data_IF_993908838194
#
_entry.id   IF_993908838194
#
_cell.length_a   1.000
_cell.length_b   1.000
_cell.length_c   1.000
_cell.angle_alpha   90.00
_cell.angle_beta   90.00
_cell.angle_gamma   90.00
#
_symmetry.space_group_name_H-M   'P 1'
#
loop_
_entity.id
_entity.type
_entity.pdbx_description
1 polymer ?
#
# COMPACT_ATOMS: atom_id res chain seq x y z
N UNK A 1 -8.08 14.12 18.19
CA UNK A 1 -7.45 14.33 17.52
C UNK A 1 -6.84 13.28 16.50
N UNK A 2 -6.27 13.45 15.40
CA UNK A 2 -6.60 12.30 14.22
C UNK A 2 -4.78 11.35 15.11
N UNK A 3 -5.02 10.15 14.63
CA UNK A 3 -4.06 9.73 14.52
C UNK A 3 -3.13 8.94 13.28
N UNK A 4 -3.35 10.10 12.40
CA UNK A 4 -3.42 9.52 10.93
C UNK A 4 -2.75 10.92 10.42
N UNK A 5 -1.49 10.45 9.34
CA UNK A 5 -0.33 11.33 8.76
C UNK A 5 -1.70 12.42 8.27
N UNK A 6 -1.13 13.59 8.25
CA UNK A 6 -1.73 14.46 7.25
C UNK A 6 -1.07 14.53 5.43
N UNK A 7 -2.24 14.54 4.79
CA UNK A 7 -2.24 14.26 3.47
C UNK A 7 -1.65 15.58 2.71
N UNK A 8 -0.14 15.27 2.22
CA UNK A 8 0.47 16.21 1.83
C UNK A 8 1.25 15.32 0.71
N UNK A 9 2.13 16.36 0.44
CA UNK A 9 2.80 15.80 -0.61
C UNK A 9 3.86 14.64 -0.18
N UNK A 10 4.32 15.21 0.98
CA UNK A 10 5.36 14.02 1.50
C UNK A 10 4.99 12.68 2.14
N UNK A 11 3.25 12.99 2.43
CA UNK A 11 2.47 11.80 2.30
C UNK A 11 2.57 10.68 1.34
N UNK A 12 2.51 11.47 0.20
CA UNK A 12 2.28 10.82 -1.09
C UNK A 12 3.29 9.59 -1.53
N UNK A 13 4.94 10.55 -1.16
CA UNK A 13 6.22 10.29 -1.61
C UNK A 13 6.01 9.24 -0.68
N UNK A 14 5.69 9.49 1.12
CA UNK A 14 6.52 8.40 2.22
C UNK A 14 5.21 7.17 1.67
N UNK A 15 4.19 7.34 1.20
CA UNK A 15 3.23 5.94 0.86
C UNK A 15 3.82 5.04 -0.44
N UNK A 16 4.25 6.17 -1.50
CA UNK A 16 4.95 5.43 -2.59
C UNK A 16 6.21 4.64 -2.47
N UNK A 17 7.14 5.54 -1.37
CA UNK A 17 8.15 4.45 -1.12
C UNK A 17 7.91 3.65 -0.17
N UNK A 18 6.66 3.71 0.68
CA UNK A 18 6.81 2.53 1.18
C UNK A 18 5.99 1.11 0.85
N UNK A 19 4.87 1.68 -0.41
CA UNK A 19 4.12 0.64 -0.96
C UNK A 19 5.45 -0.47 -1.84
N UNK A 20 6.52 0.72 -2.85
CA UNK A 20 7.47 0.15 -3.42
C UNK A 20 8.49 -0.92 -2.70
N UNK A 21 8.55 -0.61 -1.36
CA UNK A 21 9.80 -1.16 -0.72
C UNK A 21 8.60 -2.64 -0.14
N UNK A 22 7.26 -2.28 -0.08
CA UNK A 22 6.51 -3.29 0.54
C UNK A 22 6.51 -4.29 -0.44
N UNK A 23 6.62 -4.11 -1.42
CA UNK A 23 6.77 -5.36 -2.78
C UNK A 23 8.18 -6.06 -2.76
N UNK A 24 9.47 -5.36 -3.16
CA UNK A 24 10.18 -5.51 -3.19
C UNK A 24 10.59 -6.74 -1.61
N UNK A 25 10.47 -5.87 -0.64
CA UNK A 25 10.94 -6.69 0.66
C UNK A 25 9.87 -8.31 0.93
N UNK A 26 8.96 -8.17 0.08
CA UNK A 26 7.62 -9.32 0.09
C UNK A 26 8.66 -10.19 -1.05
N UNK A 27 8.70 -9.80 -1.77
CA UNK A 27 9.52 -10.92 -3.17
C UNK A 27 11.30 -10.98 -2.81
N UNK A 28 11.98 -10.35 -1.40
CA UNK A 28 13.10 -10.73 -1.22
C UNK A 28 13.02 -12.10 -0.24
N UNK A 29 12.12 -11.91 0.81
CA UNK A 29 11.62 -13.12 1.55
C UNK A 29 11.17 -14.62 0.79
N UNK A 30 10.68 -14.21 0.27
CA UNK A 30 9.53 -14.98 -0.63
C UNK A 30 10.72 -15.52 -1.66
N UNK A 31 11.13 -14.90 -2.65
CA UNK A 31 11.78 -15.45 -3.70
C UNK A 31 13.34 -15.47 -3.72
N UNK A 32 13.68 -14.56 -2.66
CA UNK A 32 15.35 -14.45 -3.14
C UNK A 32 15.84 -15.18 -2.03
N UNK A 33 15.25 -15.62 -0.59
CA UNK A 33 15.54 -15.99 0.43
C UNK A 33 14.84 -17.59 0.25
N UNK A 34 14.09 -17.36 -0.17
CA UNK A 34 13.60 -18.94 -0.38
C UNK A 34 12.61 -19.19 0.16
N UNK A 35 12.58 -18.69 1.29
CA UNK A 35 11.29 -18.86 2.16
C UNK A 35 10.08 -19.50 1.60
N UNK A 36 9.59 -19.12 0.23
CA UNK A 36 8.29 -19.77 -0.64
C UNK A 36 7.41 -18.30 0.17
N UNK A 37 5.97 -18.44 -0.66
CA UNK A 37 4.87 -17.56 -0.71
C UNK A 37 4.24 -17.78 0.75
N UNK A 38 4.14 -19.48 1.26
CA UNK A 38 2.87 -19.35 2.33
C UNK A 38 3.72 -18.91 3.44
N UNK A 39 4.73 -19.38 3.87
CA UNK A 39 5.66 -18.99 4.75
C UNK A 39 5.75 -17.69 5.17
N UNK A 40 5.94 -16.95 4.71
CA UNK A 40 6.28 -15.22 4.15
C UNK A 40 4.97 -14.74 4.10
N UNK A 41 3.77 -14.77 3.34
CA UNK A 41 2.57 -14.70 4.32
C UNK A 41 2.24 -14.49 5.88
N UNK A 42 2.27 -15.90 6.18
CA UNK A 42 2.39 -15.78 8.10
C UNK A 42 3.43 -14.44 8.61
N UNK A 43 4.50 -15.14 8.27
CA UNK A 43 5.63 -14.27 9.03
C UNK A 43 5.25 -12.72 8.84
N UNK A 44 4.72 -12.41 7.92
CA UNK A 44 4.65 -10.81 7.67
C UNK A 44 3.20 -10.41 8.08
N UNK A 45 2.28 -11.77 7.85
CA UNK A 45 1.05 -10.84 8.51
C UNK A 45 0.89 -10.87 10.07
N UNK A 46 1.71 -11.64 10.91
CA UNK A 46 2.30 -11.63 12.08
C UNK A 46 2.81 -10.59 12.70
N UNK A 47 4.13 -9.98 11.92
CA UNK A 47 4.60 -8.84 11.57
C UNK A 47 3.69 -7.58 11.36
N UNK A 48 2.52 -7.80 10.70
CA UNK A 48 1.14 -6.87 10.52
C UNK A 48 0.80 -7.00 11.80
N UNK A 49 0.40 -7.29 13.00
CA UNK A 49 -0.73 -7.48 13.49
C UNK A 49 -0.30 -7.00 14.73
N UNK A 50 1.17 -7.66 14.72
CA UNK A 50 1.98 -6.90 16.36
C UNK A 50 2.28 -5.41 15.84
N UNK A 51 2.41 -4.71 14.58
CA UNK A 51 2.55 -3.27 14.85
C UNK A 51 1.15 -2.69 14.51
N UNK A 52 -0.02 -3.41 14.14
CA UNK A 52 -1.17 -2.95 14.38
C UNK A 52 -1.76 -2.79 16.36
N UNK A 53 -1.77 -4.37 16.85
CA UNK A 53 -1.79 -3.70 18.28
C UNK A 53 -0.90 -2.43 18.75
N UNK A 54 0.34 -2.09 18.15
CA UNK A 54 1.09 -0.97 18.74
C UNK A 54 0.34 0.10 18.45
N UNK A 55 -0.25 0.44 16.88
CA UNK A 55 -0.96 1.89 16.60
C UNK A 55 -2.36 1.57 16.94
N UNK A 56 -3.41 0.79 17.11
CA UNK A 56 -4.35 0.82 18.06
C UNK A 56 -4.15 0.97 19.46
N UNK A 57 -3.49 0.81 20.53
CA UNK A 57 -2.92 1.31 21.38
C UNK A 57 -2.37 2.58 21.74
N UNK A 58 -2.46 3.35 21.03
CA UNK A 58 -1.82 4.90 20.93
C UNK A 58 -3.06 5.40 20.84
N UNK A 59 -3.13 6.73 21.49
CA UNK A 59 -3.76 7.73 21.15
C UNK A 59 -3.79 9.03 20.67
N UNK A 60 -2.76 9.11 20.50
CA UNK A 60 -2.15 10.11 19.35
C UNK A 60 -1.08 9.93 18.27
N UNK A 61 -1.07 11.11 16.97
CA UNK A 61 -0.08 10.33 15.96
C UNK A 61 1.08 10.08 16.52
N UNK A 62 1.87 8.97 16.61
CA UNK A 62 3.27 8.66 16.33
C UNK A 62 3.33 8.42 14.94
N UNK A 63 4.88 9.20 14.15
CA UNK A 63 4.82 9.00 12.89
C UNK A 63 5.69 7.64 12.52
N UNK A 64 6.24 6.98 13.50
CA UNK A 64 7.31 5.92 13.25
C UNK A 64 6.23 4.78 13.45
N UNK A 65 5.46 4.66 14.34
CA UNK A 65 3.93 3.50 14.62
C UNK A 65 3.25 3.53 13.40
N UNK A 66 2.88 4.70 12.86
CA UNK A 66 1.92 4.71 11.10
C UNK A 66 2.48 4.19 10.55
N UNK A 67 4.14 4.83 10.23
CA UNK A 67 5.08 4.29 8.91
C UNK A 67 5.03 3.01 9.33
N UNK A 68 5.31 2.39 10.01
CA UNK A 68 5.70 0.74 10.45
C UNK A 68 4.64 -0.15 9.44
N UNK A 69 3.47 -0.07 10.48
CA UNK A 69 1.99 0.06 10.10
C UNK A 69 1.75 -0.39 8.36
N UNK A 70 1.85 0.89 7.98
CA UNK A 70 1.58 1.11 6.40
C UNK A 70 2.88 0.38 5.91
N UNK A 71 4.01 0.08 6.35
CA UNK A 71 4.69 -0.78 5.86
C UNK A 71 4.90 -2.13 5.62
N UNK A 72 3.87 -2.11 6.89
CA UNK A 72 4.03 -4.45 7.61
C UNK A 72 2.78 -4.95 6.83
N UNK A 73 1.67 -3.94 6.07
CA UNK A 73 0.87 -4.41 5.56
C UNK A 73 0.91 -4.38 4.32
N UNK A 74 1.80 -3.46 3.86
CA UNK A 74 2.13 -3.31 2.65
C UNK A 74 2.89 -4.96 1.71
N UNK A 75 3.76 -5.23 2.87
CA UNK A 75 4.58 -6.27 2.73
C UNK A 75 3.83 -7.61 2.60
N UNK A 76 2.95 -7.86 3.87
CA UNK A 76 1.71 -8.42 4.13
C UNK A 76 0.98 -8.83 3.04
N UNK A 77 0.82 -7.43 2.22
CA UNK A 77 -0.49 -7.47 1.26
C UNK A 77 0.14 -8.48 0.15
N UNK A 78 1.50 -8.14 -0.35
CA UNK A 78 1.96 -8.73 -1.22
C UNK A 78 2.66 -10.09 -1.10
N UNK A 79 2.90 -10.25 -0.23
CA UNK A 79 2.44 -11.89 0.43
C UNK A 79 1.53 -12.63 0.27
N UNK A 80 0.27 -12.41 0.94
CA UNK A 80 -0.95 -12.92 0.53
C UNK A 80 -1.59 -12.69 -0.76
N UNK A 81 -0.90 -11.63 -1.69
CA UNK A 81 -1.70 -11.73 -2.54
C UNK A 81 -0.79 -12.94 -3.81
N UNK A 82 0.35 -12.96 -3.34
CA UNK A 82 1.51 -14.21 -3.92
C UNK A 82 0.80 -15.41 -3.68
N UNK A 83 0.72 -15.72 -2.62
CA UNK A 83 0.22 -17.16 -2.02
C UNK A 83 -1.33 -17.24 -2.54
N UNK A 84 -1.94 -16.26 -2.70
CA UNK A 84 -3.33 -16.35 -2.89
C UNK A 84 -3.07 -16.67 -5.31
N UNK A 85 -2.27 -16.02 -5.50
CA UNK A 85 -2.07 -16.21 -6.91
C UNK A 85 -1.54 -17.17 -7.50
N UNK A 86 -0.08 -17.60 -6.72
CA UNK A 86 0.96 -18.46 -7.49
C UNK A 86 0.65 -20.05 -6.55
N UNK A 87 0.21 -19.60 -5.23
CA UNK A 87 0.04 -21.18 -4.33
C UNK A 87 -1.01 -21.60 -4.64
N UNK A 88 -2.40 -20.91 -4.11
CA UNK A 88 -3.27 -21.44 -4.18
C UNK A 88 -3.76 -21.51 -5.99
N UNK A 89 -3.34 -21.34 -6.87
CA UNK A 89 -3.40 -21.15 -8.25
C UNK A 89 -4.72 -20.49 -8.57
N UNK A 90 -5.08 -19.46 -7.62
CA UNK A 90 -6.33 -18.89 -8.10
C UNK A 90 -6.02 -17.88 -9.83
N UNK A 91 -4.85 -17.16 -9.69
CA UNK A 91 -4.68 -16.88 -10.57
C UNK A 91 -4.63 -15.32 -10.75
N UNK A 92 -4.21 -14.31 -11.20
CA UNK A 92 -4.12 -13.00 -10.80
C UNK A 92 -5.31 -12.09 -11.34
N UNK A 93 -6.11 -12.46 -12.45
CA UNK A 93 -7.37 -11.82 -12.66
C UNK A 93 -8.70 -12.47 -11.53
N UNK A 94 -8.55 -13.66 -11.18
CA UNK A 94 -9.68 -14.13 -10.39
C UNK A 94 -9.39 -13.58 -8.85
N UNK A 95 -7.88 -13.77 -8.42
CA UNK A 95 -7.40 -13.20 -7.23
C UNK A 95 -7.83 -11.29 -7.15
N UNK A 96 -7.43 -10.40 -8.00
CA UNK A 96 -8.12 -9.30 -8.48
C UNK A 96 -9.38 -9.51 -8.03
N UNK A 97 -10.23 -9.76 -8.50
CA UNK A 97 -11.82 -9.55 -8.85
C UNK A 97 -12.17 -9.85 -7.57
N UNK A 98 -12.32 -10.95 -6.73
CA UNK A 98 -12.39 -11.11 -5.27
C UNK A 98 -11.70 -10.39 -4.49
N UNK A 99 -10.68 -9.53 -4.54
CA UNK A 99 -10.09 -8.92 -3.75
C UNK A 99 -10.98 -7.39 -3.61
N UNK A 100 -11.33 -6.89 -5.28
CA UNK A 100 -12.41 -5.83 -5.56
C UNK A 100 -13.59 -6.00 -4.55
N UNK A 101 -14.48 -7.01 -5.04
CA UNK A 101 -15.81 -7.32 -4.00
C UNK A 101 -15.54 -7.40 -2.76
N UNK A 102 -14.21 -7.61 -2.05
CA UNK A 102 -14.54 -7.93 -0.75
C UNK A 102 -13.87 -6.64 -0.40
N UNK A 103 -12.95 -5.45 -0.94
CA UNK A 103 -12.64 -4.28 -0.56
C UNK A 103 -14.33 -3.34 -0.74
N UNK A 104 -14.79 -3.39 -1.81
CA UNK A 104 -16.15 -3.06 -2.13
C UNK A 104 -17.13 -2.57 -0.92
N UNK A 105 -17.22 -4.43 -0.78
CA UNK A 105 -17.83 -4.91 0.84
C UNK A 105 -17.80 -3.69 2.32
N UNK A 106 -16.51 -4.14 2.20
CA UNK A 106 -15.50 -3.27 3.25
C UNK A 106 -15.81 -1.69 3.45
N UNK A 107 -15.86 -1.21 2.24
CA UNK A 107 -16.49 0.29 1.98
C UNK A 107 -17.92 0.43 2.21
N UNK A 108 -18.55 -0.43 1.52
CA UNK A 108 -19.81 -0.22 1.97
C UNK A 108 -20.52 -0.53 3.70
N UNK A 109 -19.77 -1.67 4.10
CA UNK A 109 -20.26 -2.02 5.12
C UNK A 109 -19.82 -0.72 6.58
N UNK A 110 -18.63 -0.32 6.39
CA UNK A 110 -17.98 1.04 7.10
C UNK A 110 -18.96 2.44 6.31
N UNK A 111 -19.29 2.38 5.43
CA UNK A 111 -20.43 3.25 4.42
C UNK A 111 -21.74 3.60 5.15
N UNK A 112 -22.15 2.26 5.58
CA UNK A 112 -23.75 1.81 6.26
C UNK A 112 -23.65 2.56 8.00
N UNK A 113 -21.64 2.45 8.13
CA UNK A 113 -22.07 2.03 9.79
C UNK A 113 -21.68 3.59 10.28
N UNK A 114 -21.18 4.04 9.36
CA UNK A 114 -20.55 5.41 9.74
C UNK A 114 -20.69 6.88 9.32
N UNK A 115 -22.06 6.65 7.99
CA UNK A 115 -22.37 7.07 6.78
C UNK A 115 -20.89 8.02 6.01
N UNK A 116 -19.69 7.95 6.71
CA UNK A 116 -18.52 8.70 6.00
C UNK A 116 -17.64 7.69 6.04
N UNK A 117 -16.95 7.86 4.87
CA UNK A 117 -15.62 7.12 4.68
C UNK A 117 -14.22 8.58 5.35
N UNK A 118 -14.63 8.89 5.86
CA UNK A 118 -13.79 10.41 6.20
C UNK A 118 -12.55 9.81 7.24
N UNK A 119 -11.37 9.69 6.36
CA UNK A 119 -10.00 9.21 7.05
C UNK A 119 -9.58 10.68 8.37
N UNK A 120 -9.98 11.78 8.16
CA UNK A 120 -10.31 12.55 9.69
C UNK A 120 -11.22 12.29 10.87
N UNK A 121 -11.53 12.27 10.52
CA UNK A 121 -13.10 11.23 11.39
C UNK A 121 -12.82 9.82 12.14
N UNK A 122 -11.68 9.12 12.22
CA UNK A 122 -11.36 7.67 13.26
C UNK A 122 -11.52 8.30 14.31
N UNK A 123 -12.82 7.92 14.98
CA UNK A 123 -13.09 8.41 16.56
C UNK A 123 -12.74 7.22 17.13
N UNK A 124 -13.40 5.96 16.63
CA UNK A 124 -13.44 5.15 17.29
C UNK A 124 -12.94 3.85 17.27
N UNK A 125 -12.67 2.50 18.32
CA UNK A 125 -11.64 1.58 17.58
C UNK A 125 -12.19 0.96 16.67
N UNK A 126 -13.63 0.33 16.29
CA UNK A 126 -14.00 0.26 15.45
C UNK A 126 -13.94 0.01 13.93
N UNK A 127 -14.14 1.78 13.52
CA UNK A 127 -13.44 2.68 12.71
C UNK A 127 -12.21 2.13 12.20
N UNK A 128 -11.51 2.58 13.31
CA UNK A 128 -9.84 2.39 12.93
C UNK A 128 -9.77 0.99 12.43
N UNK A 129 -9.93 -0.16 13.49
CA UNK A 129 -10.48 -1.17 12.87
C UNK A 129 -10.81 -1.74 11.21
N UNK A 130 -11.65 -1.12 11.12
CA UNK A 130 -12.17 -0.76 9.31
C UNK A 130 -11.54 -0.16 8.82
N UNK A 131 -10.71 0.58 8.55
CA UNK A 131 -9.36 1.14 8.27
C UNK A 131 -8.50 0.68 7.70
N UNK A 132 -8.02 0.06 8.66
CA UNK A 132 -6.65 -0.64 8.60
C UNK A 132 -7.52 -2.40 7.42
N UNK A 133 -8.68 -2.91 7.82
CA UNK A 133 -8.59 -3.95 6.96
C UNK A 133 -9.07 -3.02 5.74
N UNK A 134 -9.49 -2.55 5.33
CA UNK A 134 -9.48 -1.55 4.13
C UNK A 134 -8.07 -1.86 3.37
N UNK A 135 -7.35 -1.13 4.29
CA UNK A 135 -5.36 -1.06 4.00
C UNK A 135 -5.09 -2.00 3.54
N UNK A 136 -5.24 -3.37 4.22
CA UNK A 136 -4.36 -4.67 4.12
C UNK A 136 -5.03 -5.37 2.46
N UNK A 137 -6.42 -5.15 2.61
CA UNK A 137 -7.15 -5.61 1.19
C UNK A 137 -6.79 -4.90 -0.05
N UNK A 138 -6.97 -3.27 0.22
CA UNK A 138 -6.81 -2.65 -0.78
C UNK A 138 -5.02 -2.93 -0.98
N UNK A 139 -3.72 -3.28 -0.32
CA UNK A 139 -2.88 -3.52 -0.47
C UNK A 139 -2.59 -4.70 -1.16
N UNK A 140 -3.17 -5.88 -0.77
CA UNK A 140 -3.53 -7.38 -1.81
C UNK A 140 -3.79 -7.23 -2.95
N UNK A 141 -5.10 -6.00 -2.82
CA UNK A 141 -5.83 -6.24 -4.20
C UNK A 141 -4.63 -5.36 -5.37
N UNK A 142 -3.74 -4.57 -4.62
CA UNK A 142 -2.97 -3.17 -5.81
C UNK A 142 -1.66 -4.68 -6.00
N UNK A 143 -1.20 -5.40 -5.62
CA UNK A 143 0.38 -6.30 -5.78
C UNK A 143 -0.79 -6.77 -6.62
N UNK A 144 -1.93 -7.83 -6.66
CA UNK A 144 -2.60 -8.87 -7.42
C UNK A 144 -2.79 -7.87 -8.78
N UNK A 145 -3.49 -7.07 -9.08
CA UNK A 145 -3.37 -6.04 -9.91
C UNK A 145 -2.54 -5.47 -10.96
N UNK A 146 -1.38 -5.17 -10.04
CA UNK A 146 -0.14 -4.42 -10.64
C UNK A 146 0.50 -5.88 -11.24
N UNK A 147 0.43 -7.13 -10.52
CA UNK A 147 1.02 -8.35 -11.48
C UNK A 147 -0.10 -8.79 -12.78
N UNK A 148 -1.23 -8.24 -12.31
CA UNK A 148 -1.49 -9.06 -13.56
C UNK A 148 -1.72 -8.23 -14.80
N UNK A 149 -1.99 -6.84 -14.69
CA UNK A 149 -1.30 -6.09 -15.48
C UNK A 149 0.32 -6.14 -16.09
N UNK A 150 1.40 -6.59 -15.15
CA UNK A 150 2.47 -6.59 -16.15
C UNK A 150 2.60 -7.94 -16.47
N UNK A 151 1.85 -8.78 -16.07
CA UNK A 151 2.39 -9.96 -16.23
C UNK A 151 1.17 -11.11 -17.22
N UNK A 152 0.34 -10.76 -17.07
CA UNK A 152 -1.26 -11.36 -17.61
C UNK A 152 -1.49 -10.77 -18.91
N UNK A 153 -2.28 -9.23 -18.58
CA UNK A 153 -2.46 -8.43 -19.33
C UNK A 153 -1.75 -8.07 -20.87
N UNK A 154 -0.68 -8.34 -21.20
CA UNK A 154 0.63 -8.05 -21.87
C UNK A 154 1.15 -6.83 -22.22
N UNK A 155 0.33 -6.03 -21.25
CA UNK A 155 1.11 -4.44 -21.34
C UNK A 155 2.57 -4.18 -20.23
N UNK A 156 3.17 -5.78 -20.26
CA UNK A 156 4.16 -5.26 -18.92
C UNK A 156 4.80 -4.82 -17.54
N UNK A 157 5.92 -4.48 -17.38
CA UNK A 157 5.96 -3.53 -16.43
C UNK A 157 5.70 -2.14 -16.44
N UNK A 158 6.33 -1.67 -17.66
CA UNK A 158 6.28 -0.09 -18.47
C UNK A 158 4.89 0.48 -18.22
N UNK A 159 4.03 -0.64 -19.56
CA UNK A 159 2.40 -0.34 -19.99
C UNK A 159 1.99 -0.44 -18.84
N UNK A 160 2.29 -0.87 -17.45
CA UNK A 160 1.22 -1.18 -16.34
C UNK A 160 2.08 0.26 -15.33
N UNK A 161 2.99 0.51 -14.91
CA UNK A 161 3.36 1.83 -14.71
C UNK A 161 2.70 3.18 -15.48
N UNK A 162 2.94 3.25 -17.02
CA UNK A 162 2.16 4.04 -17.24
C UNK A 162 0.90 4.26 -16.98
N UNK A 163 -0.02 3.10 -17.13
CA UNK A 163 -1.53 3.01 -17.00
C UNK A 163 -1.66 3.42 -15.79
N UNK A 164 -1.54 3.14 -14.73
CA UNK A 164 -1.93 3.60 -13.55
C UNK A 164 -1.24 4.97 -12.95
N UNK A 165 -0.09 5.49 -13.71
CA UNK A 165 0.82 6.32 -13.48
C UNK A 165 -0.21 7.85 -14.05
N UNK A 166 -0.94 7.27 -15.30
CA UNK A 166 -2.21 8.38 -15.83
C UNK A 166 -2.92 8.51 -15.41
N UNK A 167 -3.39 7.12 -14.77
CA UNK A 167 -5.13 7.33 -13.38
C UNK A 167 -4.51 8.09 -12.58
N UNK A 168 -3.48 8.11 -12.25
CA UNK A 168 -3.52 9.03 -10.50
C UNK A 168 -3.03 10.42 -11.35
N UNK A 169 -2.87 11.33 -12.31
CA UNK A 169 -2.42 12.27 -12.78
C UNK A 169 -4.32 12.80 -12.97
N UNK A 170 -4.57 11.98 -13.75
CA UNK A 170 -5.99 12.17 -14.03
C UNK A 170 -6.88 12.63 -12.52
N UNK A 171 -7.19 11.45 -11.77
CA UNK A 171 -7.19 12.11 -10.16
C UNK A 171 -6.80 13.63 -9.88
N UNK A 172 -5.76 13.85 -9.92
CA UNK A 172 -5.29 14.90 -9.33
C UNK A 172 -5.74 16.14 -10.28
N UNK A 173 -5.65 15.95 -11.67
CA UNK A 173 -5.81 16.62 -12.07
C UNK A 173 -7.75 17.12 -11.90
N UNK A 174 -8.45 15.70 -11.53
CA UNK A 174 -9.90 15.92 -11.16
C UNK A 174 -10.49 16.80 -9.68
N UNK A 175 -8.85 16.48 -8.77
CA UNK A 175 -8.27 17.02 -7.86
C UNK A 175 -8.23 18.81 -8.06
N UNK A 176 -7.78 19.32 -8.88
CA UNK A 176 -7.77 20.48 -9.33
C UNK A 176 -8.88 21.38 -10.18
N UNK A 177 -9.30 20.60 -10.78
CA UNK A 177 -10.58 21.02 -11.45
C UNK A 177 -11.94 20.65 -11.58
N UNK A 178 -12.22 19.76 -11.07
CA UNK A 178 -13.82 19.63 -10.23
C UNK A 178 -14.02 19.45 -8.85
N UNK A 179 -15.55 19.60 -8.57
CA UNK A 179 -15.99 19.19 -7.37
C UNK A 179 -16.56 17.91 -6.75
N UNK A 180 -15.97 17.05 -7.62
CA UNK A 180 -15.68 15.44 -7.09
C UNK A 180 -15.18 15.07 -5.43
N UNK A 181 -16.30 14.70 -4.86
CA UNK A 181 -15.88 14.29 -3.40
C UNK A 181 -14.38 14.18 -3.21
N UNK A 182 -13.96 14.91 -2.53
CA UNK A 182 -12.37 15.03 -1.71
C UNK A 182 -12.04 13.39 -1.02
N UNK A 183 -12.68 13.02 -0.51
CA UNK A 183 -13.40 11.64 -0.16
C UNK A 183 -13.18 10.93 -0.67
N UNK A 184 -13.67 10.19 -1.94
CA UNK A 184 -13.66 9.88 -2.84
C UNK A 184 -12.25 9.68 -3.87
N UNK A 185 -12.37 10.82 -3.80
CA UNK A 185 -10.61 10.92 -4.80
C UNK A 185 -9.61 10.27 -4.14
N UNK A 186 -9.39 10.77 -2.88
CA UNK A 186 -8.80 10.17 -1.82
C UNK A 186 -8.62 8.68 -1.89
N UNK A 187 -9.84 8.17 -1.73
CA UNK A 187 -9.34 6.45 -1.98
C UNK A 187 -9.23 5.98 -3.38
N UNK A 188 -9.86 6.74 -4.13
CA UNK A 188 -9.33 5.86 -5.44
C UNK A 188 -7.94 6.14 -5.60
N UNK A 189 -7.65 7.46 -5.17
CA UNK A 189 -6.03 7.61 -5.57
C UNK A 189 -5.23 6.52 -4.41
N UNK A 190 -5.34 6.85 -3.06
CA UNK A 190 -4.81 5.59 -2.14
C UNK A 190 -5.02 4.26 -2.66
N UNK A 191 -6.02 3.30 -2.80
CA UNK A 191 -6.26 2.50 -3.66
C UNK A 191 -5.16 1.83 -4.95
N UNK A 192 -4.89 3.23 -5.65
CA UNK A 192 -4.27 2.98 -7.14
C UNK A 192 -2.70 3.02 -6.86
N UNK A 193 -2.22 3.81 -6.06
CA UNK A 193 -0.96 4.26 -5.66
C UNK A 193 -0.34 2.76 -4.92
N UNK A 194 -0.90 1.83 -4.55
CA UNK A 194 -0.34 0.15 -4.18
C UNK A 194 0.14 -0.34 -5.87
N UNK A 195 -1.07 -0.69 -6.74
CA UNK A 195 -0.81 -1.12 -7.81
C UNK A 195 0.23 -0.52 -8.65
N UNK A 196 0.50 1.05 -8.70
CA UNK A 196 1.87 1.80 -9.41
C UNK A 196 3.47 1.44 -8.35
N UNK A 197 2.99 1.12 -6.79
CA UNK A 197 4.21 1.29 -6.79
C UNK A 197 4.71 -0.63 -6.50
N UNK A 198 3.92 -1.32 -7.10
CA UNK A 198 4.10 -2.92 -7.31
C UNK A 198 5.25 -2.67 -8.77
N UNK A 199 4.00 -2.55 -9.66
CA UNK A 199 4.70 -2.30 -11.08
C UNK A 199 5.96 -1.51 -11.06
N UNK A 200 5.95 -0.29 -10.53
CA UNK A 200 6.88 0.49 -10.15
C UNK A 200 8.22 -0.33 -9.89
N UNK A 201 7.75 -1.08 -8.58
CA UNK A 201 9.07 -1.78 -7.34
C UNK A 201 9.46 -2.70 -8.46
N UNK A 202 8.53 -3.89 -9.41
CA UNK A 202 9.37 -4.73 -10.30
C UNK A 202 9.96 -4.31 -11.28
N UNK A 203 9.42 -2.72 -12.23
CA UNK A 203 9.89 -2.21 -13.01
C UNK A 203 11.75 -1.65 -13.14
N UNK A 204 11.85 -1.60 -11.75
CA UNK A 204 13.06 -1.23 -10.84
C UNK A 204 14.07 -2.74 -10.57
N UNK A 205 13.44 -3.70 -10.50
CA UNK A 205 13.97 -4.98 -9.88
C UNK A 205 14.13 -6.09 -10.67
N UNK A 206 13.09 -6.49 -11.51
CA UNK A 206 12.86 -7.24 -12.66
C UNK A 206 14.07 -7.76 -13.57
N UNK A 207 14.43 -8.25 -14.60
CA UNK A 207 15.10 -8.39 -15.45
C UNK A 207 14.98 -8.03 -16.65
N UNK A 208 15.65 -7.35 -17.65
CA UNK A 208 15.82 -6.85 -19.29
C UNK A 208 14.87 -7.16 -19.62
N UNK A 209 15.06 -8.78 -19.94
CA UNK A 209 14.26 -9.61 -20.68
C UNK A 209 12.63 -9.80 -20.18
N UNK A 210 12.08 -9.23 -19.00
CA UNK A 210 11.04 -9.05 -18.89
C UNK A 210 10.15 -7.58 -18.67
N UNK A 211 11.26 -6.64 -19.23
CA UNK A 211 10.82 -5.27 -19.35
C UNK A 211 11.86 -4.61 -18.17
N UNK A 212 12.16 -4.79 -16.78
CA UNK A 212 12.37 -4.50 -16.07
C UNK A 212 13.95 -3.46 -16.01
N UNK A 213 14.22 -2.63 -14.97
CA UNK A 213 15.66 -2.38 -15.17
C UNK A 213 16.92 -3.01 -14.51
N UNK A 214 16.88 -4.25 -14.01
CA UNK A 214 18.00 -5.00 -13.67
C UNK A 214 18.78 -4.10 -12.34
N UNK A 215 18.35 -3.47 -11.18
CA UNK A 215 18.65 -2.92 -10.57
C UNK A 215 18.76 -3.89 -9.05
N UNK A 216 18.32 -4.82 -9.26
CA UNK A 216 18.21 -5.55 -8.09
C UNK A 216 17.53 -5.87 -6.98
N UNK A 217 16.37 -6.87 -6.34
CA UNK A 217 15.84 -6.13 -5.36
C UNK A 217 16.54 -5.83 -3.85
N UNK A 218 17.60 -6.70 -3.47
CA UNK A 218 18.57 -5.66 -2.67
C UNK A 218 18.65 -4.16 -2.59
N UNK A 219 19.16 -3.97 -4.02
CA UNK A 219 19.57 -2.58 -4.06
C UNK A 219 18.43 -1.57 -4.05
N UNK A 220 17.76 -2.02 -4.66
CA UNK A 220 16.27 -1.19 -4.80
C UNK A 220 15.39 -1.07 -3.36
N UNK A 221 15.72 -1.76 -2.43
CA UNK A 221 15.41 -2.20 -1.47
C UNK A 221 16.02 -0.97 -0.54
N UNK A 222 17.27 -1.68 -0.34
CA UNK A 222 17.90 -0.43 0.53
C UNK A 222 17.58 1.29 0.41
N UNK A 223 17.47 1.52 -1.04
CA UNK A 223 17.33 3.05 -1.43
C UNK A 223 15.48 3.61 -0.69
N UNK A 224 14.69 2.69 -0.79
CA UNK A 224 13.15 2.55 -0.69
C UNK A 224 13.80 2.97 0.24
N UNK A 225 14.33 1.89 1.26
CA UNK A 225 14.19 2.17 2.95
C UNK A 225 14.80 3.27 3.39
N UNK A 226 16.08 3.69 2.81
CA UNK A 226 16.42 5.05 3.03
C UNK A 226 15.59 6.42 3.11
N UNK A 227 15.22 6.37 1.99
CA UNK A 227 14.18 7.49 1.87
C UNK A 227 13.44 7.58 2.80
N UNK A 228 12.45 6.45 2.89
CA UNK A 228 11.36 6.46 3.81
C UNK A 228 11.70 6.38 5.07
N UNK A 229 12.97 6.11 5.59
CA UNK A 229 13.65 6.80 7.00
C UNK A 229 13.94 7.50 6.68
N UNK A 230 14.51 8.64 6.11
CA UNK A 230 14.78 10.05 6.47
C UNK A 230 13.78 10.84 6.34
N UNK A 231 12.26 10.46 5.47
CA UNK A 231 11.17 10.94 5.52
C UNK A 231 10.42 10.77 6.71
N UNK A 232 10.33 9.91 7.36
CA UNK A 232 10.19 9.25 9.06
C UNK A 232 10.69 10.20 9.93
N UNK A 233 12.28 9.85 10.01
CA UNK A 233 12.48 11.23 10.76
C UNK A 233 12.48 12.71 10.75
N UNK A 234 12.52 13.09 9.44
CA UNK A 234 11.89 14.46 9.12
C UNK A 234 10.19 15.00 9.89
N UNK A 235 9.35 14.19 9.42
CA UNK A 235 7.93 13.85 10.23
C UNK A 235 8.34 14.23 11.36
N UNK A 236 8.86 13.41 12.28
CA UNK A 236 8.72 12.97 13.55
C UNK A 236 9.46 14.45 14.58
N UNK A 237 10.71 14.95 13.82
CA UNK A 237 11.23 16.07 14.09
C UNK A 237 10.37 17.55 13.67
N UNK A 238 9.75 17.43 12.46
CA UNK A 238 8.47 17.90 12.62
C UNK A 238 7.33 18.35 13.56
N UNK A 239 6.80 17.33 13.85
CA UNK A 239 5.57 16.55 15.02
C UNK A 239 6.47 17.39 16.57
N UNK A 240 7.34 17.18 16.63
CA UNK A 240 8.03 17.57 17.75
C UNK A 240 8.32 18.86 18.09
N UNK A 241 8.28 19.31 17.02
CA UNK A 241 8.99 20.87 16.91
C UNK A 241 7.21 22.09 16.49
N UNK A 242 6.11 21.17 16.64
CA UNK A 242 4.84 21.54 16.75
C UNK A 242 3.89 21.48 18.56
N UNK A 243 4.67 23.07 19.79
CA UNK A 243 3.58 22.39 20.81
C UNK A 243 1.87 22.40 20.47
N UNK A 244 1.91 21.47 21.31
CA UNK A 244 -0.22 21.02 20.97
C UNK A 244 -0.37 22.39 21.30
N UNK A 245 -1.05 23.02 20.41
CA UNK A 245 -2.10 23.95 20.94
C UNK A 245 -3.53 23.67 20.95
#
# INVERSE_FOLDING_TARGET
>A
MSKIAKVTIIFWIMKISATTLGETAGDLLSMTLGFGYAMSAIIFLVIFLITLIGQLSVTKYIPVLYWSVILSTSIAGTAISDFMDRTLALGYMKGSLILVVILLAIFAYWYFSEKSLNINNIKTRKVEILYWIAILFSNTLGTALGDFLADTSGLGYIGGAVLIGSLLAIIVLAFYFTKVSRVFLFWVAFVLTRPFGATFGDLLTKPYEKGGFNLGTIGSSIVLAAILVIFIVYDAMKNKKQPSH
#
